data_IF_389999331207
#
_entry.id   IF_389999331207
#
_cell.length_a   1.000
_cell.length_b   1.000
_cell.length_c   1.000
_cell.angle_alpha   90.00
_cell.angle_beta   90.00
_cell.angle_gamma   90.00
#
_symmetry.space_group_name_H-M   'P 1'
#
loop_
_entity.id
_entity.type
_entity.pdbx_description
1 polymer ?
#
# COMPACT_ATOMS: atom_id res chain seq x y z
N UNK A 1 -17.18 6.65 -7.85
CA UNK A 1 -18.39 5.56 -8.22
C UNK A 1 -17.65 4.34 -8.29
N UNK A 2 -16.41 4.23 -8.50
CA UNK A 2 -15.48 2.74 -8.59
C UNK A 2 -16.01 1.67 -7.80
N UNK A 3 -15.72 2.19 -6.40
CA UNK A 3 -16.10 1.45 -5.51
C UNK A 3 -17.63 0.86 -4.95
N UNK A 4 -18.19 2.10 -5.19
CA UNK A 4 -20.00 1.47 -5.44
C UNK A 4 -20.12 0.39 -6.26
N UNK A 5 -19.71 0.26 -7.52
CA UNK A 5 -19.64 -0.45 -8.31
C UNK A 5 -19.34 -1.74 -7.92
N UNK A 6 -18.21 -1.53 -7.17
CA UNK A 6 -17.50 -3.09 -6.55
C UNK A 6 -18.27 -3.33 -5.33
N UNK A 7 -19.03 -2.80 -4.82
CA UNK A 7 -19.43 -3.07 -3.60
C UNK A 7 -20.82 -4.09 -3.86
N UNK A 8 -21.67 -3.50 -4.84
CA UNK A 8 -22.62 -3.48 -5.46
C UNK A 8 -22.83 -4.97 -6.58
N UNK A 9 -21.73 -5.30 -7.23
CA UNK A 9 -21.32 -6.93 -7.79
C UNK A 9 -21.01 -7.60 -6.95
N UNK A 10 -20.43 -7.12 -5.77
CA UNK A 10 -20.19 -8.68 -4.44
C UNK A 10 -21.20 -8.90 -4.08
N UNK A 11 -22.16 -8.02 -3.86
CA UNK A 11 -23.63 -8.15 -3.38
C UNK A 11 -24.30 -9.44 -4.59
N UNK A 12 -24.30 -8.52 -5.76
CA UNK A 12 -25.35 -9.42 -6.52
C UNK A 12 -24.80 -11.12 -6.99
N UNK A 13 -22.90 -11.28 -6.62
CA UNK A 13 -22.63 -12.51 -6.30
C UNK A 13 -22.74 -12.88 -5.38
N UNK A 14 -23.78 -12.90 -4.23
CA UNK A 14 -23.96 -13.66 -2.86
C UNK A 14 -22.96 -13.06 -1.96
N UNK A 15 -22.16 -12.48 -1.94
CA UNK A 15 -21.11 -11.78 -0.85
C UNK A 15 -21.46 -10.78 0.05
N UNK A 16 -21.41 -11.40 1.31
CA UNK A 16 -22.10 -10.49 2.77
C UNK A 16 -21.27 -9.74 3.26
N UNK A 17 -19.75 -9.69 3.01
CA UNK A 17 -19.43 -8.28 3.13
C UNK A 17 -18.48 -7.71 2.14
N UNK A 18 -18.11 -6.50 1.95
CA UNK A 18 -17.06 -6.23 1.53
C UNK A 18 -15.75 -5.42 2.19
N UNK A 19 -14.63 -5.97 1.96
CA UNK A 19 -13.45 -5.13 2.65
C UNK A 19 -13.00 -4.26 1.92
N UNK A 20 -13.18 -3.04 2.14
CA UNK A 20 -12.15 -1.92 1.45
C UNK A 20 -11.15 -0.98 1.84
N UNK A 21 -9.78 -1.33 1.62
CA UNK A 21 -8.31 -1.29 2.20
C UNK A 21 -8.27 0.56 1.38
N UNK A 22 -8.14 1.25 2.68
CA UNK A 22 -8.11 2.57 2.06
C UNK A 22 -6.25 3.21 2.41
N UNK A 23 -5.66 3.66 1.63
CA UNK A 23 -4.01 3.91 2.39
C UNK A 23 -4.29 5.64 2.59
N UNK A 24 -3.28 5.57 3.35
CA UNK A 24 -3.45 7.10 4.63
C UNK A 24 -3.54 8.60 3.61
N UNK A 25 -2.23 8.25 2.55
CA UNK A 25 -1.97 9.25 1.53
C UNK A 25 -3.20 9.07 0.13
N UNK A 26 -4.19 8.64 0.66
CA UNK A 26 -5.57 8.31 -0.62
C UNK A 26 -5.90 9.45 -0.68
N UNK A 27 -6.06 10.05 -1.83
CA UNK A 27 -7.14 11.52 -2.30
C UNK A 27 -8.05 10.94 -3.31
N UNK A 28 -9.47 11.70 -3.19
CA UNK A 28 -10.78 11.79 -4.15
C UNK A 28 -9.81 12.65 -5.43
N UNK A 29 -10.39 11.83 -6.13
CA UNK A 29 -10.03 12.72 -7.69
C UNK A 29 -10.50 14.13 -7.61
N UNK A 30 -9.38 14.79 -8.04
CA UNK A 30 -9.52 16.32 -7.48
C UNK A 30 -9.47 17.19 -6.51
N UNK A 31 -9.36 16.54 -5.45
CA UNK A 31 -8.71 16.68 -4.44
C UNK A 31 -7.92 16.60 -3.81
N UNK A 32 -7.12 17.61 -3.18
CA UNK A 32 -5.94 17.38 -2.12
C UNK A 32 -6.38 16.43 -1.34
N UNK A 33 -4.72 16.06 -0.37
CA UNK A 33 -4.66 15.04 0.82
C UNK A 33 -5.61 15.70 1.67
N UNK A 34 -6.11 14.71 2.73
CA UNK A 34 -6.97 14.84 3.66
C UNK A 34 -6.17 14.77 5.00
N UNK A 35 -6.41 15.85 5.61
CA UNK A 35 -5.55 16.16 7.08
C UNK A 35 -6.01 15.77 8.05
N UNK A 36 -5.95 15.04 9.11
CA UNK A 36 -6.66 14.94 10.25
C UNK A 36 -6.29 16.36 11.36
N UNK A 37 -4.78 16.47 11.11
CA UNK A 37 -4.89 17.82 11.64
C UNK A 37 -3.29 18.79 10.63
N UNK A 38 -4.36 20.03 10.03
CA UNK A 38 -3.80 20.88 9.39
C UNK A 38 -2.87 21.15 9.37
N UNK A 39 -2.61 21.94 10.88
CA UNK A 39 -1.37 22.37 11.33
C UNK A 39 -0.24 21.96 11.64
N UNK A 40 0.29 20.30 12.14
CA UNK A 40 0.80 19.87 12.09
C UNK A 40 1.42 18.65 10.65
N UNK A 41 0.39 19.04 9.32
CA UNK A 41 0.62 18.25 8.25
C UNK A 41 0.45 16.76 8.83
N UNK A 42 -0.64 16.44 9.54
CA UNK A 42 -0.91 14.57 9.95
C UNK A 42 -1.94 14.32 9.35
N UNK A 43 -1.76 13.58 7.94
CA UNK A 43 -2.72 12.73 7.09
C UNK A 43 -3.22 11.93 7.89
N UNK A 44 -4.94 12.01 6.97
CA UNK A 44 -5.78 10.94 7.64
C UNK A 44 -6.92 11.37 7.35
N UNK A 45 -8.00 10.65 7.98
CA UNK A 45 -9.63 11.30 7.82
C UNK A 45 -10.41 10.34 6.73
N UNK A 46 -8.96 10.20 5.50
CA UNK A 46 -9.79 9.45 4.51
C UNK A 46 -10.41 8.23 4.51
N UNK A 47 -9.85 6.97 5.44
CA UNK A 47 -10.60 6.07 5.53
C UNK A 47 -12.14 5.89 6.54
N UNK A 48 -12.50 7.30 7.31
CA UNK A 48 -13.33 7.91 7.16
C UNK A 48 -14.26 8.17 6.85
N UNK A 49 -13.81 9.39 5.72
CA UNK A 49 -14.26 9.63 4.82
C UNK A 49 -15.27 8.64 3.81
N UNK A 50 -14.24 7.54 3.83
CA UNK A 50 -14.66 6.65 2.51
C UNK A 50 -15.55 5.92 2.92
N UNK A 51 -15.50 5.62 4.05
CA UNK A 51 -17.18 5.15 5.20
C UNK A 51 -18.03 5.33 5.25
N UNK A 52 -17.78 6.62 5.73
CA UNK A 52 -19.20 7.30 5.50
C UNK A 52 -20.03 7.33 4.06
N UNK A 53 -19.04 7.87 3.09
CA UNK A 53 -19.91 7.86 1.54
C UNK A 53 -19.84 6.95 1.28
N UNK A 54 -19.61 5.38 1.69
CA UNK A 54 -19.96 4.16 1.24
C UNK A 54 -21.72 3.97 1.52
N UNK A 55 -21.34 4.22 3.36
CA UNK A 55 -22.99 4.10 3.92
C UNK A 55 -23.79 5.27 3.43
N UNK A 56 -23.84 6.25 3.08
CA UNK A 56 -24.35 7.30 2.58
C UNK A 56 -24.94 7.10 1.19
N UNK A 57 -24.55 6.14 0.66
CA UNK A 57 -24.57 6.00 -0.65
C UNK A 57 -25.44 4.49 -1.14
N UNK A 58 -25.26 3.57 0.02
CA UNK A 58 -25.72 2.23 -0.10
C UNK A 58 -26.78 1.81 0.66
N UNK A 59 -27.06 2.50 2.25
CA UNK A 59 -27.62 2.52 2.94
C UNK A 59 -26.88 0.97 3.92
N UNK A 60 -25.38 0.55 3.86
CA UNK A 60 -24.80 -0.63 4.18
C UNK A 60 -24.22 -0.21 5.57
N UNK A 61 -24.37 -0.37 6.70
CA UNK A 61 -23.17 -0.07 8.12
C UNK A 61 -21.95 -0.65 7.20
N UNK A 62 -20.87 0.43 7.60
CA UNK A 62 -20.06 0.88 7.58
C UNK A 62 -19.07 0.95 8.59
N UNK A 63 -18.40 -0.02 8.76
CA UNK A 63 -17.18 0.34 10.01
C UNK A 63 -15.81 0.72 9.64
N UNK A 64 -14.85 1.63 9.95
CA UNK A 64 -13.79 1.93 9.96
C UNK A 64 -13.05 1.31 10.96
N UNK A 65 -11.63 0.89 10.48
CA UNK A 65 -10.76 0.61 11.02
C UNK A 65 -9.11 1.14 10.77
N UNK A 66 -8.62 1.71 11.81
CA UNK A 66 -7.18 2.42 11.74
C UNK A 66 -6.27 1.77 11.90
N UNK A 67 -5.84 0.73 10.98
CA UNK A 67 -4.95 -0.01 11.38
C UNK A 67 -3.80 0.25 12.42
N UNK A 68 -3.41 1.50 12.31
CA UNK A 68 -1.75 2.04 12.53
C UNK A 68 -0.81 1.56 12.46
N UNK A 69 -0.16 1.45 14.18
CA UNK A 69 1.04 0.63 14.78
C UNK A 69 1.10 -0.99 14.41
N UNK A 70 -0.60 -1.35 14.40
CA UNK A 70 -0.75 -2.78 14.28
C UNK A 70 -0.15 -3.15 12.74
N UNK A 71 0.16 -2.73 11.94
CA UNK A 71 0.67 -2.94 10.41
C UNK A 71 2.34 -2.85 10.96
N UNK A 72 3.26 -2.84 11.95
CA UNK A 72 4.87 -2.66 12.45
C UNK A 72 4.25 -3.39 13.23
N UNK A 73 3.27 -4.21 13.99
CA UNK A 73 3.40 -4.57 15.39
C UNK A 73 3.63 -6.47 15.03
N UNK A 74 4.01 -7.40 16.23
CA UNK A 74 4.16 -8.33 16.64
C UNK A 74 5.87 -8.83 16.51
N UNK A 75 5.75 -9.77 16.83
CA UNK A 75 7.02 -10.44 16.99
C UNK A 75 8.20 -10.49 15.93
N UNK A 76 9.50 -10.08 15.87
CA UNK A 76 10.36 -10.15 14.97
C UNK A 76 10.71 -11.81 14.75
N UNK A 77 10.48 -12.33 13.18
CA UNK A 77 11.15 -13.51 13.01
C UNK A 77 12.85 -13.35 12.49
N UNK A 78 12.86 -15.01 12.73
CA UNK A 78 14.31 -15.06 12.36
C UNK A 78 14.87 -14.39 10.95
N UNK A 79 14.05 -14.10 9.95
CA UNK A 79 14.85 -12.93 9.11
C UNK A 79 14.60 -11.60 9.71
N UNK A 80 14.27 -11.42 10.41
CA UNK A 80 14.37 -9.49 10.94
C UNK A 80 14.98 -10.03 11.62
N UNK A 81 15.18 -10.47 12.63
CA UNK A 81 16.62 -10.55 13.34
C UNK A 81 18.09 -10.40 12.61
N UNK A 82 17.70 -11.48 11.74
CA UNK A 82 19.28 -11.28 10.89
C UNK A 82 19.64 -10.22 10.50
N UNK A 83 18.43 -10.01 9.78
CA UNK A 83 18.21 -8.44 9.03
C UNK A 83 18.86 -7.28 10.27
N UNK A 84 18.58 -6.96 11.38
CA UNK A 84 18.70 -6.38 12.35
C UNK A 84 20.44 -6.32 12.42
N UNK A 85 20.66 -7.92 12.91
CA UNK A 85 22.00 -7.82 13.11
C UNK A 85 22.63 -7.01 12.08
N UNK A 86 22.03 -7.46 10.74
CA UNK A 86 23.48 -6.84 9.74
C UNK A 86 23.47 -5.96 9.62
N UNK A 87 22.31 -5.07 9.90
CA UNK A 87 22.15 -3.94 9.71
C UNK A 87 22.67 -2.71 10.71
N UNK A 88 22.92 -3.20 11.87
CA UNK A 88 23.26 -2.43 12.97
C UNK A 88 25.02 -2.57 12.57
N UNK A 89 25.66 -3.90 12.36
CA UNK A 89 27.07 -4.18 11.95
C UNK A 89 27.59 -3.54 11.08
N UNK A 90 26.91 -3.79 9.98
CA UNK A 90 27.15 -2.37 8.86
C UNK A 90 26.68 -1.11 9.00
N UNK A 91 26.06 -0.31 9.84
CA UNK A 91 26.16 1.30 10.36
C UNK A 91 27.46 1.06 11.50
N UNK A 92 27.81 0.56 12.14
CA UNK A 92 28.97 0.70 12.75
C UNK A 92 30.01 0.54 11.83
N UNK A 93 29.91 -0.36 11.51
CA UNK A 93 31.00 -0.47 10.41
C UNK A 93 31.13 1.11 9.18
N UNK A 94 30.77 1.18 9.09
CA UNK A 94 30.48 2.82 7.93
C UNK A 94 30.60 3.74 8.81
N UNK A 95 29.92 3.68 10.25
CA UNK A 95 30.58 4.81 11.12
C UNK A 95 32.14 5.09 11.49
N UNK A 96 32.43 3.62 11.92
CA UNK A 96 34.14 3.41 12.60
C UNK A 96 34.87 4.08 10.85
N UNK A 97 34.34 3.95 9.50
CA UNK A 97 35.12 4.24 8.67
C UNK A 97 35.36 5.64 8.27
N UNK A 98 34.19 7.02 8.74
CA UNK A 98 34.22 7.88 8.82
C UNK A 98 32.80 8.41 7.84
N UNK A 99 31.98 7.60 7.35
CA UNK A 99 31.03 7.43 6.47
C UNK A 99 29.52 8.03 7.22
N UNK A 100 29.46 9.32 7.04
CA UNK A 100 28.34 9.96 7.89
C UNK A 100 27.53 10.08 6.79
N UNK A 101 26.57 10.70 6.85
CA UNK A 101 25.16 11.20 6.14
C UNK A 101 24.83 9.81 5.19
N UNK A 102 24.85 8.54 5.55
CA UNK A 102 24.13 7.51 4.77
C UNK A 102 23.23 6.50 5.74
N UNK A 103 22.56 5.96 5.23
CA UNK A 103 21.68 4.98 5.88
C UNK A 103 22.18 3.52 5.13
N UNK A 104 21.94 2.68 5.66
CA UNK A 104 21.74 0.86 6.04
C UNK A 104 20.38 0.93 4.77
N UNK A 105 21.37 -0.19 3.77
CA UNK A 105 20.08 -0.68 3.07
C UNK A 105 20.29 -2.23 2.95
N UNK A 106 19.04 -2.54 2.23
CA UNK A 106 19.01 -3.89 1.54
C UNK A 106 18.94 -3.54 0.17
N UNK A 107 19.59 -4.14 -0.46
CA UNK A 107 19.88 -4.20 -2.45
C UNK A 107 20.21 -5.36 -2.81
N UNK A 108 19.27 -5.92 -3.66
CA UNK A 108 19.62 -7.05 -4.42
C UNK A 108 20.21 -8.23 -3.27
N UNK A 109 19.78 -8.39 -2.18
CA UNK A 109 20.11 -9.31 -0.75
C UNK A 109 21.36 -9.59 -0.33
N UNK A 110 21.76 -7.77 -0.74
CA UNK A 110 23.22 -7.28 -0.03
C UNK A 110 22.93 -5.98 0.88
N UNK A 111 23.26 -6.31 2.19
CA UNK A 111 23.34 -4.83 2.92
C UNK A 111 24.25 -4.05 2.73
N UNK A 112 23.82 -2.57 1.70
CA UNK A 112 24.65 -1.95 1.54
C UNK A 112 24.65 -0.11 2.26
N UNK A 113 25.66 0.97 2.13
CA UNK A 113 25.56 2.10 2.34
C UNK A 113 24.73 3.06 1.07
N UNK A 114 23.73 3.52 1.87
CA UNK A 114 23.16 4.11 0.81
C UNK A 114 23.36 6.33 1.10
N UNK A 115 23.60 6.66 0.05
CA UNK A 115 23.47 8.02 0.96
C UNK A 115 21.80 8.43 1.35
N UNK A 116 21.99 9.48 2.25
CA UNK A 116 20.47 9.83 2.82
C UNK A 116 19.45 11.01 1.90
N UNK A 117 20.55 11.83 0.75
CA UNK A 117 20.16 12.38 -0.17
C UNK A 117 18.99 11.84 -1.36
N UNK A 118 19.69 10.84 -1.44
CA UNK A 118 19.17 9.62 -2.43
C UNK A 118 17.80 9.03 -1.46
N UNK A 119 17.85 8.02 -0.66
CA UNK A 119 17.22 7.34 0.35
C UNK A 119 16.04 8.81 0.34
N UNK A 120 15.91 9.70 0.65
CA UNK A 120 15.04 10.77 0.64
C UNK A 120 14.57 11.41 -0.51
N UNK A 121 14.90 11.55 -1.98
CA UNK A 121 14.68 12.00 -2.98
C UNK A 121 13.30 11.92 -3.29
N UNK A 122 12.69 10.52 -3.56
CA UNK A 122 11.37 10.53 -3.47
C UNK A 122 10.61 9.43 -2.61
N UNK A 123 9.48 9.28 -2.60
CA UNK A 123 8.02 8.51 -1.82
C UNK A 123 8.16 7.64 -2.74
N UNK A 124 8.64 6.26 -2.25
CA UNK A 124 8.58 4.86 -2.80
C UNK A 124 6.95 4.71 -3.25
N UNK A 125 6.48 5.18 -3.97
CA UNK A 125 4.95 4.52 -4.64
C UNK A 125 4.88 3.13 -5.06
N UNK A 126 3.07 2.39 -5.09
CA UNK A 126 2.95 1.00 -5.59
C UNK A 126 3.33 1.45 -6.78
N UNK A 127 3.54 1.09 -8.05
CA UNK A 127 3.38 0.93 -9.35
C UNK A 127 2.72 -0.13 -9.66
N UNK A 128 1.51 0.79 -10.59
CA UNK A 128 0.26 0.81 -10.90
C UNK A 128 0.27 -0.42 -12.02
N UNK A 129 1.44 -0.76 -12.44
CA UNK A 129 1.55 -1.73 -13.84
C UNK A 129 2.93 -2.76 -13.41
N UNK A 130 2.90 -2.88 -11.53
CA UNK A 130 3.68 -3.74 -11.31
C UNK A 130 3.15 -5.46 -10.75
N UNK A 131 4.19 -6.32 -11.29
CA UNK A 131 3.35 -7.74 -10.97
C UNK A 131 2.66 -7.99 -10.17
N UNK A 132 2.80 -7.07 -8.75
CA UNK A 132 1.96 -7.86 -7.58
C UNK A 132 0.45 -6.92 -7.72
N UNK A 133 0.50 -5.58 -8.16
CA UNK A 133 -0.99 -5.05 -8.31
C UNK A 133 -1.68 -6.05 -9.79
N UNK A 134 -0.77 -6.54 -10.96
CA UNK A 134 -1.21 -7.64 -12.08
C UNK A 134 -2.13 -8.86 -11.25
N UNK A 135 -1.33 -9.30 -10.12
CA UNK A 135 -1.80 -10.99 -9.37
C UNK A 135 -2.73 -10.48 -8.33
N UNK A 136 -2.70 -9.40 -7.87
CA UNK A 136 -4.01 -9.21 -7.49
C UNK A 136 -5.03 -9.07 -7.82
N UNK A 137 -4.92 -8.12 -9.10
CA UNK A 137 -6.36 -8.18 -10.01
C UNK A 137 -6.76 -9.70 -10.68
N UNK A 138 -6.01 -10.70 -11.03
CA UNK A 138 -6.22 -11.92 -11.37
C UNK A 138 -7.42 -12.60 -10.38
N UNK A 139 -6.87 -12.60 -9.47
CA UNK A 139 -7.90 -13.18 -7.90
C UNK A 139 -8.46 -11.97 -8.06
N UNK A 140 -9.40 -10.90 -8.28
CA UNK A 140 -10.59 -10.54 -8.65
C UNK A 140 -10.13 -8.86 -7.44
N UNK A 141 -9.16 -8.53 -6.86
CA UNK A 141 -9.53 -7.58 -6.04
C UNK A 141 -9.70 -6.41 -6.96
N UNK A 142 -10.11 -5.49 -6.69
CA UNK A 142 -10.13 -4.52 -7.27
C UNK A 142 -9.75 -2.83 -7.25
N UNK A 143 -8.89 -2.48 -7.83
CA UNK A 143 -8.04 -1.37 -7.31
C UNK A 143 -8.89 -0.17 -7.66
N UNK A 144 -10.24 -0.11 -7.33
CA UNK A 144 -11.64 0.59 -7.80
C UNK A 144 -11.16 2.13 -9.26
N UNK A 145 -10.27 1.15 -9.94
CA UNK A 145 -9.65 2.33 -11.60
C UNK A 145 -10.65 1.81 -12.19
N UNK A 146 -10.72 2.70 -13.17
CA UNK A 146 -11.91 3.02 -14.42
C UNK A 146 -11.39 1.20 -15.28
N UNK A 147 -10.32 1.23 -15.18
CA UNK A 147 -9.74 -0.43 -15.89
C UNK A 147 -10.03 -1.52 -14.95
N UNK A 148 -10.49 -1.77 -14.03
CA UNK A 148 -10.92 -2.59 -13.43
C UNK A 148 -12.14 -3.47 -14.01
N UNK A 149 -11.57 -3.43 -15.71
CA UNK A 149 -12.46 -4.43 -15.78
C UNK A 149 -12.59 -6.07 -15.85
N UNK A 150 -13.14 -6.95 -15.81
CA UNK A 150 -12.99 -8.64 -15.79
C UNK A 150 -11.89 -8.99 -16.85
N UNK A 151 -11.22 -9.91 -16.53
CA UNK A 151 -10.32 -10.43 -17.37
C UNK A 151 -11.17 -11.04 -18.56
N UNK A 152 -11.14 -10.37 -19.48
CA UNK A 152 -11.24 -10.49 -21.09
C UNK A 152 -11.05 -11.75 -21.42
N UNK A 153 -11.31 -12.87 -21.69
CA UNK A 153 -10.97 -14.16 -22.43
C UNK A 153 -10.23 -13.77 -23.66
N UNK A 154 -9.92 -13.02 -23.91
CA UNK A 154 -9.02 -12.40 -25.58
C UNK A 154 -7.99 -12.51 -25.27
N UNK A 155 -6.85 -12.91 -24.44
CA UNK A 155 -5.38 -13.47 -24.33
C UNK A 155 -4.96 -14.87 -23.91
N UNK A 156 -6.63 -15.70 -24.44
CA UNK A 156 -5.66 -16.86 -24.18
C UNK A 156 -5.22 -17.64 -25.49
N UNK A 157 -4.96 -16.77 -26.55
CA UNK A 157 -4.60 -17.40 -27.66
C UNK A 157 -3.19 -16.25 -28.60
N UNK A 158 -2.70 -16.50 -27.67
CA UNK A 158 -0.85 -16.21 -28.63
C UNK A 158 0.14 -16.69 -27.51
N UNK A 159 0.35 -17.83 -26.63
CA UNK A 159 1.11 -18.10 -26.28
C UNK A 159 1.86 -19.94 -27.35
N UNK A 160 2.28 -19.26 -28.58
CA UNK A 160 2.57 -20.68 -29.01
C UNK A 160 4.39 -20.57 -28.37
N UNK A 161 4.39 -22.24 -28.48
CA UNK A 161 6.27 -22.31 -28.22
C UNK A 161 7.18 -22.11 -28.82
#
# INVERSE_FOLDING_TARGET
DSILRKVREREESGSRFTNIVVAEGATEVGKGEMYLDKKNMRLGGVGPYVAHRVEELTDKETRCVVLGHLQRGGSPNAFDRMLGTNFGACAVRALASGETGKMVALQAGTVVTVPLSEACRSIKTVPIDGQLVRTARDIGISFAAAKDTKFSEAGAHEAQY
#
